data_IF_328755117858
#
_entry.id   IF_328755117858
#
_cell.length_a   1.000
_cell.length_b   1.000
_cell.length_c   1.000
_cell.angle_alpha   90.00
_cell.angle_beta   90.00
_cell.angle_gamma   90.00
#
_symmetry.space_group_name_H-M   'P 1'
#
loop_
_entity.id
_entity.type
_entity.pdbx_description
1 polymer ?
#
# COMPACT_ATOMS: atom_id res chain seq x y z
N UNK A 1 -13.07 -3.54 -16.30
CA UNK A 1 -12.94 -3.47 -16.01
C UNK A 1 -13.16 -3.01 -15.74
N UNK A 2 -12.64 -2.98 -15.44
CA UNK A 2 -13.05 -2.11 -15.48
C UNK A 2 -13.43 -2.30 -15.02
N UNK A 3 -13.60 -1.94 -14.44
CA UNK A 3 -13.65 -1.38 -14.12
C UNK A 3 -13.86 -1.34 -13.25
N UNK A 4 -13.95 -1.18 -13.53
CA UNK A 4 -13.99 -1.00 -13.05
C UNK A 4 -14.07 -0.87 -12.20
N UNK A 5 -14.10 -0.98 -12.78
CA UNK A 5 -14.39 -0.05 -12.21
C UNK A 5 -14.91 0.15 -12.04
N UNK A 6 -15.70 0.91 -12.72
CA UNK A 6 -15.73 1.93 -12.08
C UNK A 6 -16.64 1.36 -11.50
N UNK A 7 -16.60 1.01 -11.21
CA UNK A 7 -16.91 1.28 -10.05
C UNK A 7 -17.17 2.29 -9.31
N UNK A 8 -16.26 2.83 -10.04
CA UNK A 8 -16.34 4.57 -9.52
C UNK A 8 -17.27 5.21 -9.53
N UNK A 9 -18.32 5.14 -10.47
CA UNK A 9 -19.81 5.38 -10.43
C UNK A 9 -20.43 4.65 -9.83
N UNK A 10 -20.77 4.69 -8.27
CA UNK A 10 -21.86 4.28 -7.63
C UNK A 10 -23.02 4.98 -7.24
N UNK A 11 -24.98 4.57 -7.39
CA UNK A 11 -25.85 5.19 -7.50
C UNK A 11 -25.36 5.34 -5.66
N UNK A 12 -26.26 5.96 -5.33
CA UNK A 12 -26.00 6.07 -3.64
C UNK A 12 -27.17 5.05 -3.53
N UNK A 13 -27.89 4.69 -3.84
CA UNK A 13 -29.01 3.74 -3.54
C UNK A 13 -28.66 2.60 -3.60
N UNK A 14 -27.96 2.00 -4.61
CA UNK A 14 -26.80 0.90 -4.83
C UNK A 14 -25.75 0.98 -3.42
N UNK A 15 -24.95 1.66 -3.38
CA UNK A 15 -23.90 1.50 -2.08
C UNK A 15 -24.49 1.55 -1.06
N UNK A 16 -25.72 1.62 -0.88
CA UNK A 16 -26.44 1.87 0.97
C UNK A 16 -26.67 0.50 0.91
N UNK A 17 -27.00 -0.18 -0.19
CA UNK A 17 -28.10 -1.20 -0.26
C UNK A 17 -27.12 -2.56 0.00
N UNK A 18 -25.76 -2.07 -0.59
CA UNK A 18 -25.00 -3.40 -0.85
C UNK A 18 -23.92 -3.05 0.51
N UNK A 19 -24.08 -2.19 1.23
CA UNK A 19 -23.36 -1.54 2.15
C UNK A 19 -23.51 -2.32 3.42
N UNK A 20 -24.88 -3.15 3.48
CA UNK A 20 -24.90 -4.23 4.35
C UNK A 20 -24.39 -5.41 4.67
N UNK A 21 -24.34 -5.96 3.09
CA UNK A 21 -23.55 -6.95 3.17
C UNK A 21 -21.66 -6.97 2.77
N UNK A 22 -21.68 -6.07 2.41
CA UNK A 22 -20.05 -5.73 1.60
C UNK A 22 -19.54 -5.41 2.83
N UNK A 23 -18.15 -5.85 3.10
CA UNK A 23 -17.09 -4.86 3.73
C UNK A 23 -16.86 -3.78 3.42
N UNK A 24 -16.37 -2.74 4.17
CA UNK A 24 -15.73 -1.69 3.87
C UNK A 24 -14.14 -1.75 3.26
N UNK A 25 -14.06 -1.46 2.24
CA UNK A 25 -12.39 -1.51 1.94
C UNK A 25 -11.16 -1.21 3.10
N UNK A 26 -10.15 -2.08 3.25
CA UNK A 26 -9.14 -1.72 3.66
C UNK A 26 -8.35 -0.91 3.40
N UNK A 27 -8.31 0.22 3.78
CA UNK A 27 -7.64 1.87 3.85
C UNK A 27 -6.48 1.81 4.85
N UNK A 28 -4.95 2.45 4.40
CA UNK A 28 -4.36 3.05 5.44
C UNK A 28 -5.19 3.93 5.55
N UNK A 29 -5.37 4.15 7.42
CA UNK A 29 -5.60 5.81 7.91
C UNK A 29 -4.25 6.80 7.48
N UNK A 30 -4.88 7.83 8.27
CA UNK A 30 -3.71 9.35 8.10
C UNK A 30 -2.35 8.54 8.59
N UNK A 31 -2.58 8.08 9.68
CA UNK A 31 -1.15 8.17 10.45
C UNK A 31 -0.13 6.62 9.51
N UNK A 32 -0.80 5.71 8.94
CA UNK A 32 0.04 5.17 8.26
C UNK A 32 0.51 5.71 7.15
N UNK A 33 -0.54 6.21 6.73
CA UNK A 33 -0.36 7.14 5.15
C UNK A 33 1.00 7.88 5.58
N UNK A 34 0.59 8.97 6.35
CA UNK A 34 1.61 9.80 6.77
C UNK A 34 3.18 9.32 6.72
N UNK A 35 3.09 8.08 7.49
CA UNK A 35 4.28 7.25 7.38
C UNK A 35 4.83 6.71 6.23
N UNK A 36 3.55 6.37 5.07
CA UNK A 36 4.20 5.38 3.86
C UNK A 36 4.95 6.95 3.05
N UNK A 37 4.66 8.20 3.41
CA UNK A 37 4.89 8.99 2.81
C UNK A 37 6.42 9.82 3.40
N UNK A 38 6.77 9.46 5.01
CA UNK A 38 7.79 10.12 5.21
C UNK A 38 8.84 9.28 4.50
N UNK A 39 8.86 7.74 4.25
CA UNK A 39 9.93 7.09 3.88
C UNK A 39 10.01 7.15 2.39
N UNK A 40 9.08 7.70 1.68
CA UNK A 40 8.88 7.94 0.48
C UNK A 40 9.41 9.03 0.18
N UNK A 41 8.87 9.91 0.76
CA UNK A 41 9.61 11.43 0.71
C UNK A 41 11.15 11.49 0.48
N UNK A 42 11.61 10.85 1.41
CA UNK A 42 13.12 10.61 1.71
C UNK A 42 13.85 10.34 0.39
N UNK A 43 13.56 8.86 -0.45
CA UNK A 43 13.83 8.45 -1.27
C UNK A 43 13.44 9.32 -2.59
N UNK A 44 12.68 10.23 -2.70
CA UNK A 44 12.00 11.06 -3.78
C UNK A 44 13.10 12.37 -3.64
N UNK A 45 13.58 12.45 -2.74
CA UNK A 45 14.54 13.44 -2.55
C UNK A 45 16.13 12.93 -3.21
N UNK A 46 16.08 11.60 -3.05
CA UNK A 46 17.57 11.09 -3.07
C UNK A 46 17.46 10.98 -5.27
N UNK A 47 16.36 11.01 -5.68
CA UNK A 47 16.50 10.64 -7.07
C UNK A 47 15.98 8.91 -7.04
N UNK A 48 15.85 8.12 -5.93
CA UNK A 48 15.09 7.00 -6.28
C UNK A 48 14.01 6.68 -7.02
N UNK A 49 13.24 6.89 -5.93
CA UNK A 49 11.71 6.74 -6.56
C UNK A 49 11.37 8.18 -7.18
N UNK A 50 10.30 7.57 -8.55
CA UNK A 50 9.82 8.72 -8.98
C UNK A 50 7.83 8.71 -8.50
N UNK A 51 7.51 8.12 -8.43
CA UNK A 51 6.21 7.89 -8.14
C UNK A 51 5.41 6.73 -7.53
N UNK A 52 4.51 7.07 -7.31
CA UNK A 52 3.58 6.26 -5.90
C UNK A 52 2.13 6.23 -6.31
N UNK A 53 1.52 5.21 -6.14
CA UNK A 53 0.04 4.55 -6.52
C UNK A 53 -0.62 4.17 -5.56
N UNK A 54 -2.04 4.23 -4.91
CA UNK A 54 -2.65 3.68 -3.79
C UNK A 54 -3.56 2.60 -4.44
N UNK A 55 -4.05 1.59 -3.66
CA UNK A 55 -4.90 0.66 -4.20
C UNK A 55 -5.67 -0.24 -2.97
N UNK A 56 -6.90 0.13 -3.25
CA UNK A 56 -7.58 -0.83 -2.06
C UNK A 56 -8.59 -1.22 -2.33
N UNK A 57 -9.04 -2.65 -1.82
CA UNK A 57 -10.54 -2.86 -1.72
C UNK A 57 -10.67 -3.82 -0.57
N UNK A 58 -11.82 -4.32 -0.32
CA UNK A 58 -12.33 -4.98 1.00
C UNK A 58 -11.11 -6.05 1.17
N UNK A 59 -10.57 -6.64 0.30
CA UNK A 59 -8.91 -7.39 0.84
C UNK A 59 -8.11 -7.05 1.52
N UNK A 60 -7.69 -5.53 0.85
CA UNK A 60 -6.29 -5.47 0.67
C UNK A 60 -6.01 -3.93 1.00
N UNK A 61 -5.41 -3.15 1.08
CA UNK A 61 -4.85 -1.95 0.49
C UNK A 61 -2.96 -1.94 0.36
N UNK A 62 -2.93 -0.99 -0.75
CA UNK A 62 -1.11 -1.24 -1.20
C UNK A 62 -0.84 0.13 -1.41
N UNK A 63 0.07 0.44 -1.45
CA UNK A 63 1.13 1.41 -1.51
C UNK A 63 2.02 0.92 -2.65
N UNK A 64 2.10 1.26 -4.09
CA UNK A 64 3.00 0.94 -4.95
C UNK A 64 4.30 2.10 -5.40
N UNK A 65 5.19 1.81 -5.22
CA UNK A 65 6.78 2.82 -5.21
C UNK A 65 6.91 2.58 -6.59
N UNK A 66 7.19 3.18 -7.56
CA UNK A 66 7.67 3.23 -9.13
C UNK A 66 9.24 4.25 -8.76
N UNK A 67 9.92 3.21 -9.67
CA UNK A 67 11.55 4.11 -9.90
C UNK A 67 11.10 4.74 -10.85
N UNK A 68 12.17 5.68 -11.60
CA UNK A 68 12.00 6.09 -13.05
C UNK A 68 11.70 5.50 -14.15
N UNK A 69 10.93 5.84 -15.11
CA UNK A 69 10.42 5.19 -16.24
C UNK A 69 9.87 3.48 -16.40
N UNK A 70 9.73 3.10 -14.96
CA UNK A 70 9.46 2.08 -14.87
C UNK A 70 7.82 1.52 -14.83
N UNK A 71 7.96 0.50 -15.38
CA UNK A 71 6.05 0.29 -15.57
C UNK A 71 5.32 -1.08 -14.35
N UNK A 72 6.30 -1.37 -13.81
CA UNK A 72 6.20 -2.04 -12.49
C UNK A 72 6.87 -1.48 -10.78
N UNK A 73 6.10 -1.80 -10.41
CA UNK A 73 6.29 -1.17 -8.93
C UNK A 73 7.93 -1.95 -8.61
N UNK A 74 8.38 -0.92 -8.33
CA UNK A 74 9.64 -1.56 -7.58
C UNK A 74 9.71 -2.51 -6.11
N UNK A 75 8.87 -1.13 -5.13
CA UNK A 75 8.10 -1.82 -4.27
C UNK A 75 6.98 -1.90 -3.46
N UNK A 76 6.36 -2.67 -3.15
CA UNK A 76 4.98 -2.38 -2.12
C UNK A 76 5.10 -3.16 -1.49
N UNK A 77 3.66 -1.62 -0.56
CA UNK A 77 3.51 -1.96 0.99
C UNK A 77 2.01 -2.39 0.72
N UNK A 78 1.66 -4.01 1.77
CA UNK A 78 0.07 -3.93 1.91
C UNK A 78 -0.05 -4.48 3.00
N UNK A 79 -1.41 -3.55 3.21
CA UNK A 79 -2.07 -3.77 4.54
C UNK A 79 -3.30 -4.66 4.41
N UNK A 80 -3.40 -5.73 4.83
CA UNK A 80 -4.05 -6.78 4.58
C UNK A 80 -5.17 -7.03 6.32
N UNK A 81 -6.05 -8.33 6.00
CA UNK A 81 -6.18 -9.14 7.02
C UNK A 81 -5.59 -10.52 6.91
N UNK A 82 -5.10 -10.94 7.92
CA UNK A 82 -4.37 -12.34 8.08
C UNK A 82 -5.70 -13.32 8.41
N UNK A 83 -5.33 -14.39 7.86
CA UNK A 83 -6.45 -15.18 8.67
C UNK A 83 -6.93 -15.17 9.99
N UNK A 84 -6.18 -15.15 11.36
CA UNK A 84 -6.68 -14.47 12.19
C UNK A 84 -7.37 -13.32 12.37
N UNK A 85 -7.87 -13.01 11.25
CA UNK A 85 -8.69 -11.69 11.42
C UNK A 85 -8.14 -10.34 11.69
N UNK A 86 -7.11 -10.75 12.41
CA UNK A 86 -6.00 -9.34 12.91
C UNK A 86 -5.26 -8.80 11.17
N UNK A 87 -5.24 -7.24 11.30
CA UNK A 87 -4.29 -6.57 10.29
C UNK A 87 -3.13 -6.76 10.47
N UNK A 88 -2.57 -6.93 9.21
CA UNK A 88 -0.75 -7.27 8.82
C UNK A 88 -0.11 -6.78 8.03
N UNK A 89 0.74 -5.80 7.69
CA UNK A 89 1.36 -5.94 6.86
C UNK A 89 2.80 -6.24 6.44
N UNK A 90 2.52 -6.11 4.47
CA UNK A 90 3.63 -6.82 4.08
C UNK A 90 4.60 -5.81 3.17
N UNK A 91 6.08 -6.09 3.31
CA UNK A 91 6.52 -5.32 1.99
C UNK A 91 7.13 -6.29 1.14
N UNK A 92 7.17 -6.19 -0.05
CA UNK A 92 7.73 -6.22 -1.37
C UNK A 92 8.55 -5.49 -2.36
N UNK A 93 9.63 -6.29 -2.84
CA UNK A 93 10.36 -5.78 -3.54
C UNK A 93 10.36 -6.52 -5.06
N UNK A 94 9.66 -5.91 -5.58
CA UNK A 94 9.36 -6.58 -6.76
C UNK A 94 8.27 -7.48 -6.60
N UNK A 95 8.53 -8.62 -6.87
CA UNK A 95 7.64 -9.87 -6.30
C UNK A 95 7.96 -10.95 -4.85
N UNK A 96 9.22 -10.53 -4.83
CA UNK A 96 9.61 -11.15 -2.90
C UNK A 96 8.86 -10.71 -2.31
N UNK A 97 8.78 -11.01 -1.74
CA UNK A 97 8.33 -10.78 -0.06
C UNK A 97 9.78 -10.60 0.98
N UNK A 98 9.87 -9.28 1.94
CA UNK A 98 10.95 -8.90 2.12
C UNK A 98 10.96 -8.81 3.57
N UNK A 99 9.28 -8.78 4.25
CA UNK A 99 9.00 -8.49 5.67
C UNK A 99 7.52 -9.03 5.87
N UNK A 100 6.91 -9.05 7.07
CA UNK A 100 5.76 -9.79 7.45
C UNK A 100 5.28 -9.28 8.75
N UNK A 101 4.77 -8.24 9.35
CA UNK A 101 4.63 -7.88 10.62
C UNK A 101 3.30 -7.49 10.90
N UNK A 102 3.03 -7.20 11.96
CA UNK A 102 1.42 -6.82 12.35
C UNK A 102 1.40 -5.32 12.94
N UNK A 103 2.34 -4.93 12.53
CA UNK A 103 2.99 -3.11 12.58
C UNK A 103 3.88 -2.50 11.74
N UNK A 104 3.38 -1.67 10.98
CA UNK A 104 3.59 -1.01 9.76
C UNK A 104 4.81 -0.34 9.99
N UNK A 105 5.43 0.33 11.24
CA UNK A 105 6.60 0.55 11.85
C UNK A 105 7.62 -0.93 11.47
N UNK A 106 7.15 -1.37 12.22
CA UNK A 106 8.20 -2.75 11.73
C UNK A 106 8.38 -3.41 10.28
N UNK A 107 7.30 -2.78 9.97
CA UNK A 107 7.36 -3.60 7.96
C UNK A 107 8.58 -2.64 7.51
N UNK A 108 7.80 -1.34 7.95
CA UNK A 108 8.76 -0.06 6.78
C UNK A 108 10.72 -0.14 6.89
N UNK A 109 10.63 -0.96 8.52
CA UNK A 109 12.02 -0.93 9.26
C UNK A 109 13.18 -1.16 8.24
N UNK A 110 12.28 -2.53 6.75
CA UNK A 110 13.63 -3.02 6.19
C UNK A 110 13.99 -1.66 5.20
N UNK A 111 12.64 -1.16 4.60
CA UNK A 111 12.98 -0.32 3.62
C UNK A 111 13.86 0.91 4.45
N UNK A 112 14.02 1.63 5.42
CA UNK A 112 14.48 2.00 6.15
C UNK A 112 16.38 2.02 6.16
N UNK A 113 16.59 0.65 6.71
CA UNK A 113 17.91 -0.35 6.87
C UNK A 113 18.27 -0.15 5.26
N UNK A 114 17.60 -0.36 4.48
CA UNK A 114 17.69 -0.07 2.64
C UNK A 114 18.31 0.97 2.39
N UNK A 115 17.46 2.07 3.05
CA UNK A 115 17.99 3.56 2.71
C UNK A 115 19.26 3.60 3.51
N UNK A 116 19.30 3.92 4.34
CA UNK A 116 20.76 3.51 5.19
C UNK A 116 22.05 2.80 4.65
N UNK A 117 21.44 1.59 4.18
CA UNK A 117 22.77 0.82 3.48
C UNK A 117 23.00 1.82 1.95
N UNK A 118 22.12 1.98 1.25
CA UNK A 118 22.34 2.65 -0.38
C UNK A 118 22.82 4.19 0.25
N UNK A 119 22.30 4.64 0.85
CA UNK A 119 23.22 6.38 1.27
C UNK A 119 24.30 6.26 1.51
N UNK A 120 25.22 5.22 1.87
CA UNK A 120 26.74 4.93 1.97
C UNK A 120 27.51 5.34 0.91
#
# INVERSE_FOLDING_TARGET
>A
MPSTRMSTVVRLADYKNANRRIQPDICFDKKEFDQLLSVYSRRVMSGDWKDYAIRHDPTMAAFLIYRNNSRQPSFTIVKRKASSSKLEYLVYHGRERMKRSSSLTDALSVLTRKLKLVSK
#
